data_IF_267650015860
#
_entry.id   IF_267650015860
#
_cell.length_a   1.000
_cell.length_b   1.000
_cell.length_c   1.000
_cell.angle_alpha   90.00
_cell.angle_beta   90.00
_cell.angle_gamma   90.00
#
_symmetry.space_group_name_H-M   'P 1'
#
loop_
_entity.id
_entity.type
_entity.pdbx_description
1 polymer ?
#
# COMPACT_ATOMS: atom_id res chain seq x y z
N UNK A 1 51.80 -19.87 31.64
CA UNK A 1 51.17 -21.11 31.79
C UNK A 1 49.98 -20.47 33.05
N UNK A 2 48.43 -20.73 32.32
CA UNK A 2 47.58 -20.75 33.31
C UNK A 2 46.69 -21.31 32.38
N UNK A 3 45.82 -21.87 32.85
CA UNK A 3 45.59 -23.32 32.51
C UNK A 3 43.70 -22.95 32.31
N UNK A 4 43.06 -23.71 31.20
CA UNK A 4 41.59 -23.61 30.58
C UNK A 4 40.67 -24.16 31.32
N UNK A 5 39.44 -23.03 30.63
CA UNK A 5 38.17 -24.00 31.02
C UNK A 5 37.38 -23.75 29.87
N UNK A 6 36.82 -25.45 29.10
CA UNK A 6 36.36 -25.06 27.90
C UNK A 6 34.87 -25.58 28.02
N UNK A 7 33.77 -25.07 27.28
CA UNK A 7 32.49 -25.40 27.13
C UNK A 7 32.24 -26.83 27.26
N UNK A 8 30.94 -27.23 27.82
CA UNK A 8 30.25 -28.55 27.51
C UNK A 8 28.91 -28.49 27.56
N UNK A 9 28.24 -28.36 26.77
CA UNK A 9 26.98 -28.56 26.17
C UNK A 9 26.33 -29.66 25.37
N UNK A 10 25.69 -30.38 26.23
CA UNK A 10 25.67 -31.99 25.50
C UNK A 10 24.35 -32.20 25.16
N UNK A 11 24.38 -32.49 23.21
CA UNK A 11 23.31 -32.24 22.26
C UNK A 11 23.13 -34.42 22.74
N UNK A 12 21.54 -34.25 23.01
CA UNK A 12 21.12 -35.53 23.07
C UNK A 12 20.82 -36.68 21.78
N UNK A 13 21.15 -37.77 22.10
CA UNK A 13 21.03 -38.66 21.05
C UNK A 13 20.14 -39.22 21.17
N UNK A 14 19.26 -39.73 19.58
CA UNK A 14 18.68 -40.40 18.44
C UNK A 14 18.33 -41.67 19.31
N UNK A 15 17.29 -41.82 18.93
CA UNK A 15 17.00 -43.41 18.59
C UNK A 15 15.48 -43.42 17.53
N UNK A 16 15.58 -44.02 16.55
CA UNK A 16 14.40 -44.70 16.23
C UNK A 16 14.51 -46.07 15.34
N UNK A 17 14.07 -46.70 16.20
CA UNK A 17 14.56 -48.08 16.06
C UNK A 17 13.68 -48.93 15.14
N UNK A 18 14.03 -49.69 13.81
CA UNK A 18 13.79 -50.20 12.67
C UNK A 18 13.44 -51.73 13.13
N UNK A 19 12.06 -52.14 13.26
CA UNK A 19 12.01 -54.02 13.46
C UNK A 19 10.94 -54.22 12.78
N UNK A 20 11.25 -54.93 11.29
CA UNK A 20 10.70 -55.89 10.63
C UNK A 20 10.21 -57.47 10.90
N UNK A 21 8.95 -57.22 11.35
CA UNK A 21 8.57 -58.79 11.06
C UNK A 21 7.65 -59.46 10.47
N UNK A 22 7.55 -60.08 9.66
CA UNK A 22 6.13 -60.90 8.86
C UNK A 22 5.03 -61.40 9.66
N UNK A 23 4.27 -61.84 9.23
CA UNK A 23 3.38 -62.49 9.78
C UNK A 23 1.66 -62.16 8.32
N UNK A 24 1.54 -63.34 8.06
CA UNK A 24 0.58 -63.79 6.87
C UNK A 24 -0.89 -63.60 7.71
N UNK A 25 -2.16 -63.03 6.96
CA UNK A 25 -2.79 -63.17 7.01
C UNK A 25 -3.97 -62.51 5.90
N UNK A 26 -4.41 -63.78 5.03
CA UNK A 26 -5.34 -63.62 3.77
C UNK A 26 -6.48 -63.12 3.56
N UNK A 27 -6.25 -61.75 2.96
CA UNK A 27 -7.38 -60.84 2.62
C UNK A 27 -7.66 -60.96 1.12
N UNK A 28 -8.69 -61.59 0.59
CA UNK A 28 -9.37 -61.49 -1.28
C UNK A 28 -8.70 -59.87 -1.57
N UNK A 29 -8.26 -59.53 -2.90
CA UNK A 29 -8.24 -58.36 -3.07
C UNK A 29 -10.12 -57.91 -4.01
N UNK A 30 -9.69 -56.78 -2.62
CA UNK A 30 -11.17 -55.50 -3.30
C UNK A 30 -10.65 -55.01 -4.39
N UNK A 31 -11.65 -54.76 -5.64
CA UNK A 31 -11.55 -54.05 -6.83
C UNK A 31 -11.31 -52.60 -6.82
N UNK A 32 -10.16 -51.86 -6.43
CA UNK A 32 -10.44 -50.19 -6.70
C UNK A 32 -11.11 -49.75 -8.00
N UNK A 33 -11.70 -48.76 -7.42
CA UNK A 33 -12.54 -48.01 -8.90
C UNK A 33 -11.34 -47.38 -9.35
N UNK A 34 -11.97 -47.34 -10.92
CA UNK A 34 -11.53 -47.39 -12.20
C UNK A 34 -11.34 -45.51 -11.75
N UNK A 35 -10.15 -44.52 -11.59
CA UNK A 35 -10.42 -42.99 -12.03
C UNK A 35 -11.16 -42.67 -13.42
N UNK A 36 -12.11 -42.11 -13.42
CA UNK A 36 -13.29 -41.80 -14.48
C UNK A 36 -12.09 -40.76 -15.02
N UNK A 37 -12.61 -40.32 -16.59
CA UNK A 37 -11.51 -39.38 -17.29
C UNK A 37 -12.17 -37.98 -17.48
N UNK A 38 -11.64 -36.81 -16.52
CA UNK A 38 -12.18 -35.46 -16.82
C UNK A 38 -11.82 -35.01 -17.69
N UNK A 39 -12.98 -35.41 -18.57
CA UNK A 39 -13.19 -34.39 -19.49
C UNK A 39 -12.90 -32.71 -19.34
N UNK A 40 -12.10 -32.65 -19.72
CA UNK A 40 -11.76 -30.65 -19.79
C UNK A 40 -12.18 -30.51 -21.03
N UNK A 41 -13.44 -29.57 -20.73
CA UNK A 41 -14.43 -29.09 -21.23
C UNK A 41 -13.13 -27.64 -22.08
N UNK A 42 -13.45 -27.02 -23.28
CA UNK A 42 -11.99 -26.38 -23.75
C UNK A 42 -12.79 -24.80 -22.70
N UNK A 43 -11.79 -24.28 -22.57
CA UNK A 43 -12.30 -23.37 -22.05
C UNK A 43 -12.79 -22.14 -23.00
N UNK A 44 -14.29 -21.68 -23.03
CA UNK A 44 -14.45 -20.56 -23.57
C UNK A 44 -13.31 -19.39 -23.98
N UNK A 45 -12.65 -19.04 -24.80
CA UNK A 45 -12.44 -17.68 -25.18
C UNK A 45 -13.76 -16.51 -24.95
N UNK A 46 -14.17 -16.23 -23.92
CA UNK A 46 -14.79 -15.45 -23.30
C UNK A 46 -13.72 -13.81 -22.99
N UNK A 47 -14.09 -13.42 -24.14
CA UNK A 47 -13.29 -11.54 -23.13
C UNK A 47 -14.63 -11.02 -22.94
N UNK A 48 -15.27 -11.27 -21.89
CA UNK A 48 -15.90 -10.65 -21.27
C UNK A 48 -14.81 -9.79 -20.15
N UNK A 49 -14.98 -8.31 -20.71
CA UNK A 49 -13.96 -7.23 -19.90
C UNK A 49 -14.89 -7.61 -18.28
N UNK A 50 -13.56 -8.06 -17.54
CA UNK A 50 -14.33 -8.61 -16.30
C UNK A 50 -14.89 -7.21 -15.73
N UNK A 51 -15.99 -7.49 -15.04
CA UNK A 51 -16.55 -5.85 -14.27
C UNK A 51 -15.15 -5.56 -13.10
N UNK A 52 -15.23 -3.86 -13.32
CA UNK A 52 -13.76 -4.01 -12.14
C UNK A 52 -14.30 -4.18 -10.53
N UNK A 53 -13.29 -4.07 -9.85
CA UNK A 53 -13.54 -4.59 -8.62
C UNK A 53 -14.02 -3.71 -7.96
N UNK A 54 -14.71 -4.20 -6.42
CA UNK A 54 -15.76 -3.43 -5.46
C UNK A 54 -14.44 -2.15 -4.95
N UNK A 55 -13.77 -2.08 -4.90
CA UNK A 55 -12.71 -1.83 -4.86
C UNK A 55 -12.24 -0.09 -6.12
N UNK A 56 -11.76 -0.82 -7.44
CA UNK A 56 -11.76 0.05 -8.00
C UNK A 56 -13.08 0.91 -8.49
N UNK A 57 -14.42 0.09 -8.30
CA UNK A 57 -15.75 0.84 -8.80
C UNK A 57 -16.38 1.96 -7.59
N UNK A 58 -15.72 1.94 -5.72
CA UNK A 58 -15.57 2.76 -4.87
C UNK A 58 -14.57 3.98 -5.25
N UNK A 59 -13.45 3.64 -5.94
CA UNK A 59 -12.59 4.78 -6.04
C UNK A 59 -13.40 5.50 -7.14
N UNK A 60 -13.77 4.86 -8.51
CA UNK A 60 -14.41 5.86 -9.09
C UNK A 60 -15.76 6.57 -8.63
N UNK A 61 -16.10 5.88 -8.28
CA UNK A 61 -17.93 6.75 -7.19
C UNK A 61 -17.39 8.12 -6.57
N UNK A 62 -15.93 7.51 -5.67
CA UNK A 62 -14.94 8.89 -4.83
C UNK A 62 -15.17 9.80 -5.92
N UNK A 63 -13.95 9.69 -7.27
CA UNK A 63 -13.66 10.61 -7.79
C UNK A 63 -15.24 11.16 -8.53
N UNK A 64 -15.81 10.23 -9.33
CA UNK A 64 -17.59 11.24 -9.18
C UNK A 64 -18.01 12.37 -8.39
N UNK A 65 -17.50 11.72 -7.09
CA UNK A 65 -18.02 12.93 -6.02
C UNK A 65 -17.69 14.12 -5.79
N UNK A 66 -15.96 14.05 -5.84
CA UNK A 66 -15.01 15.37 -6.10
C UNK A 66 -15.28 16.13 -7.58
N UNK A 67 -14.92 15.60 -8.54
CA UNK A 67 -15.59 16.25 -9.90
C UNK A 67 -16.69 16.82 -9.58
N UNK A 68 -17.84 16.41 -8.82
CA UNK A 68 -19.06 16.93 -9.36
C UNK A 68 -19.31 18.03 -7.86
N UNK A 69 -17.83 18.04 -7.19
CA UNK A 69 -17.92 19.21 -5.79
C UNK A 69 -18.88 18.67 -4.94
N UNK A 70 -19.30 17.34 -4.69
CA UNK A 70 -20.43 16.71 -3.62
C UNK A 70 -19.30 16.20 -2.54
N UNK A 71 -18.77 17.06 -1.59
CA UNK A 71 -18.12 16.70 -0.35
C UNK A 71 -18.51 15.65 0.84
N UNK A 72 -20.31 15.97 0.29
CA UNK A 72 -21.20 15.55 1.53
C UNK A 72 -20.76 13.82 0.91
N UNK A 73 -20.93 13.29 -0.29
CA UNK A 73 -20.44 11.90 -1.11
C UNK A 73 -19.22 11.72 -0.62
N UNK A 74 -18.10 12.44 -0.78
CA UNK A 74 -16.94 11.85 -1.06
C UNK A 74 -17.03 11.89 0.75
N UNK A 75 -17.02 12.43 1.66
CA UNK A 75 -17.08 12.37 2.99
C UNK A 75 -17.41 11.05 3.48
N UNK A 76 -18.81 10.70 3.18
CA UNK A 76 -19.25 9.00 3.45
C UNK A 76 -18.71 7.90 3.35
N UNK A 77 -17.87 7.98 1.69
CA UNK A 77 -16.90 7.07 1.45
C UNK A 77 -15.71 6.74 2.13
N UNK A 78 -15.46 7.71 3.39
CA UNK A 78 -14.26 7.73 3.91
C UNK A 78 -14.40 6.68 5.01
N UNK A 79 -13.06 6.14 5.85
CA UNK A 79 -13.06 5.67 7.09
C UNK A 79 -13.26 6.72 8.34
N UNK A 80 -13.46 6.18 9.21
CA UNK A 80 -13.49 6.42 10.50
C UNK A 80 -12.07 7.58 10.91
N UNK A 81 -11.40 6.64 10.61
CA UNK A 81 -9.95 7.18 10.88
C UNK A 81 -9.13 7.89 10.29
N UNK A 82 -9.98 8.28 8.84
CA UNK A 82 -9.76 9.24 7.94
C UNK A 82 -10.43 10.82 7.83
N UNK A 83 -12.04 10.46 8.45
CA UNK A 83 -12.82 11.54 8.91
C UNK A 83 -12.43 11.98 10.50
N UNK A 84 -11.35 11.43 11.46
CA UNK A 84 -10.56 11.64 12.63
C UNK A 84 -9.69 12.78 12.45
N UNK A 85 -8.89 12.53 11.45
CA UNK A 85 -7.45 12.75 10.61
C UNK A 85 -8.28 14.54 10.36
N UNK A 86 -8.82 14.41 9.54
CA UNK A 86 -9.93 16.04 9.44
C UNK A 86 -10.22 16.67 9.86
N UNK A 87 -10.34 15.91 11.46
CA UNK A 87 -10.96 16.38 12.77
C UNK A 87 -12.54 16.69 13.14
N UNK A 88 -12.82 17.80 11.56
CA UNK A 88 -14.87 17.36 11.31
C UNK A 88 -14.65 17.60 9.95
N UNK A 89 -16.05 17.28 9.83
CA UNK A 89 -16.62 17.57 7.84
C UNK A 89 -16.54 18.98 7.88
N UNK A 90 -16.50 19.86 8.67
CA UNK A 90 -16.44 21.15 8.30
C UNK A 90 -15.09 21.56 7.67
N UNK A 91 -14.44 21.01 8.94
CA UNK A 91 -12.51 21.12 8.04
C UNK A 91 -12.31 20.45 6.63
N UNK A 92 -13.02 19.28 6.49
CA UNK A 92 -12.91 18.40 5.24
C UNK A 92 -13.26 19.29 3.99
N UNK A 93 -14.81 20.11 4.33
CA UNK A 93 -15.61 20.46 3.13
C UNK A 93 -14.20 21.50 3.34
N UNK A 94 -13.75 22.79 4.17
CA UNK A 94 -12.99 23.79 3.76
C UNK A 94 -11.47 23.28 2.72
N UNK A 95 -11.34 22.34 3.06
CA UNK A 95 -9.91 21.68 2.28
C UNK A 95 -10.45 20.69 1.32
N UNK A 96 -11.38 20.45 0.65
CA UNK A 96 -12.05 20.04 -0.45
C UNK A 96 -10.92 20.10 -1.35
N UNK A 97 -10.54 19.46 -2.04
CA UNK A 97 -9.72 19.30 -3.35
C UNK A 97 -8.28 20.28 -2.97
N UNK A 98 -7.81 20.35 -1.85
CA UNK A 98 -6.08 20.58 -2.10
C UNK A 98 -5.60 20.13 -0.14
N UNK A 99 -5.01 20.30 0.25
CA UNK A 99 -4.63 19.46 1.67
C UNK A 99 -4.47 18.13 1.29
N UNK A 100 -4.10 17.40 0.07
CA UNK A 100 -4.17 15.72 0.76
C UNK A 100 -5.25 15.49 -0.37
N UNK A 101 -6.14 15.95 -0.74
CA UNK A 101 -7.53 15.70 -1.31
C UNK A 101 -7.30 16.04 -2.85
N UNK A 102 -7.37 15.25 -3.76
CA UNK A 102 -7.95 15.58 -5.32
C UNK A 102 -8.50 16.63 -5.21
N UNK A 103 -8.29 17.63 -6.45
CA UNK A 103 -9.08 18.74 -6.92
C UNK A 103 -10.17 17.97 -7.42
N UNK A 104 -11.28 19.21 -7.97
CA UNK A 104 -12.29 18.45 -9.08
C UNK A 104 -11.56 18.33 -10.21
N UNK A 105 -10.61 18.64 -10.63
CA UNK A 105 -10.11 19.26 -11.90
C UNK A 105 -9.19 17.86 -12.10
N UNK A 106 -8.11 17.79 -11.22
CA UNK A 106 -7.82 16.47 -10.87
C UNK A 106 -8.77 15.45 -11.30
N UNK A 107 -9.39 14.98 -10.73
CA UNK A 107 -10.55 13.93 -10.66
C UNK A 107 -11.09 13.69 -12.28
N UNK A 108 -11.25 14.94 -12.65
CA UNK A 108 -11.83 14.79 -13.79
C UNK A 108 -10.98 14.09 -15.15
N UNK A 109 -9.96 14.52 -14.68
CA UNK A 109 -8.51 13.62 -15.49
C UNK A 109 -8.45 12.32 -15.05
N UNK A 110 -8.25 12.06 -13.73
CA UNK A 110 -7.90 10.52 -12.82
C UNK A 110 -9.38 9.49 -13.40
N UNK A 111 -10.05 10.24 -13.29
CA UNK A 111 -11.22 9.21 -13.74
C UNK A 111 -11.67 8.74 -15.39
N UNK A 112 -10.67 9.31 -16.27
CA UNK A 112 -10.43 8.94 -17.62
C UNK A 112 -9.18 7.82 -17.66
N UNK A 113 -8.66 7.47 -16.91
CA UNK A 113 -7.42 6.59 -16.60
C UNK A 113 -7.92 5.22 -16.57
N UNK A 114 -7.95 4.35 -16.74
CA UNK A 114 -8.03 2.71 -16.10
C UNK A 114 -6.55 2.71 -14.89
N UNK A 115 -7.32 2.39 -13.81
CA UNK A 115 -6.50 2.97 -12.09
C UNK A 115 -6.48 1.35 -12.26
N UNK A 116 -5.16 1.34 -11.61
CA UNK A 116 -4.12 0.04 -11.58
C UNK A 116 -4.55 -0.54 -9.70
N UNK A 117 -5.23 -1.53 -9.57
CA UNK A 117 -5.25 -2.29 -8.53
C UNK A 117 -4.14 -3.09 -7.83
N UNK A 118 -3.46 -2.59 -6.47
CA UNK A 118 -2.70 -3.94 -6.03
C UNK A 118 -3.15 -4.32 -4.69
N UNK A 119 -2.75 -5.98 -4.09
CA UNK A 119 -2.68 -5.89 -2.75
C UNK A 119 -2.01 -5.57 -1.90
N UNK A 120 -2.23 -4.82 -0.88
CA UNK A 120 -1.75 -4.22 0.72
C UNK A 120 -1.03 -5.37 0.85
N UNK A 121 -0.10 -4.89 2.29
CA UNK A 121 0.77 -5.95 3.08
C UNK A 121 -0.14 -7.14 4.08
N UNK A 122 0.40 -8.35 3.30
CA UNK A 122 -0.66 -9.27 4.29
C UNK A 122 -2.32 -9.14 4.39
N UNK A 123 -2.60 -8.72 2.76
CA UNK A 123 -4.06 -8.68 2.55
C UNK A 123 -5.41 -7.05 3.27
N UNK A 124 -4.07 -6.42 3.92
CA UNK A 124 -4.79 -5.37 4.92
C UNK A 124 -6.04 -4.49 4.21
N UNK A 125 -5.25 -4.31 2.81
CA UNK A 125 -6.51 -3.38 2.05
C UNK A 125 -5.57 -3.64 0.79
N UNK A 126 -6.62 -3.13 -0.13
CA UNK A 126 -6.26 -2.83 -1.95
C UNK A 126 -5.46 -1.35 -1.60
N UNK A 127 -4.96 -0.97 -3.00
CA UNK A 127 -4.62 0.13 -2.98
C UNK A 127 -4.73 0.59 -4.53
N UNK A 128 -5.63 1.20 -5.09
CA UNK A 128 -5.79 2.05 -6.33
C UNK A 128 -5.08 2.90 -6.76
N UNK A 129 -4.63 3.07 -7.59
CA UNK A 129 -3.80 4.38 -8.05
C UNK A 129 -4.23 4.68 -9.63
N UNK A 130 -3.95 5.74 -9.95
CA UNK A 130 -4.36 6.13 -11.59
C UNK A 130 -3.10 7.41 -11.64
N UNK A 131 -2.78 7.39 -12.70
CA UNK A 131 -2.09 8.82 -13.15
C UNK A 131 -2.54 8.84 -14.58
N UNK A 132 -2.25 10.20 -14.90
CA UNK A 132 -2.87 10.67 -15.96
C UNK A 132 -1.69 12.14 -16.31
N UNK A 133 -0.55 11.73 -16.99
CA UNK A 133 0.30 12.85 -17.06
C UNK A 133 1.09 13.06 -15.85
N UNK A 134 0.89 14.33 -15.74
CA UNK A 134 1.45 15.15 -14.26
C UNK A 134 0.68 14.62 -13.01
N UNK A 135 -0.65 14.20 -13.18
CA UNK A 135 -1.43 13.88 -11.57
C UNK A 135 -1.52 12.34 -11.79
N UNK A 136 -0.90 11.89 -10.40
CA UNK A 136 -1.13 10.75 -9.86
C UNK A 136 -1.78 10.39 -8.87
N UNK A 137 -2.23 9.60 -8.14
CA UNK A 137 -3.22 9.80 -6.87
C UNK A 137 -3.61 7.94 -6.70
N UNK A 138 -3.27 8.16 -4.92
CA UNK A 138 -3.55 6.56 -4.73
C UNK A 138 -4.72 6.75 -3.54
N UNK A 139 -5.37 5.52 -3.90
CA UNK A 139 -6.64 5.48 -2.30
C UNK A 139 -6.40 4.09 -1.69
N UNK A 140 -6.26 3.98 -0.64
CA UNK A 140 -6.43 2.59 0.14
C UNK A 140 -7.81 2.09 0.58
N UNK A 141 -8.10 1.37 0.04
CA UNK A 141 -9.45 0.89 0.43
C UNK A 141 -9.32 -0.30 0.64
N UNK A 142 -10.19 -0.24 1.89
CA UNK A 142 -10.29 -1.47 3.25
C UNK A 142 -11.49 -1.79 3.32
N UNK A 143 -12.13 -2.78 3.54
CA UNK A 143 -12.94 -3.93 4.18
C UNK A 143 -12.85 -3.20 5.69
N UNK A 144 -13.93 -2.74 5.89
CA UNK A 144 -14.02 -2.59 7.32
C UNK A 144 -15.59 -3.10 7.64
N UNK A 145 -15.66 -3.11 9.18
CA UNK A 145 -16.80 -3.77 9.75
C UNK A 145 -18.30 -3.41 9.00
N UNK A 146 -18.17 -1.71 8.64
CA UNK A 146 -19.28 -1.26 7.80
C UNK A 146 -19.19 -1.26 6.58
N UNK A 147 -18.68 -1.72 5.59
CA UNK A 147 -17.81 -1.84 4.03
C UNK A 147 -17.36 -1.76 3.71
N UNK A 148 -16.96 -1.58 2.51
CA UNK A 148 -15.96 -0.87 1.98
C UNK A 148 -15.49 0.81 1.87
N UNK A 149 -14.62 0.96 2.51
CA UNK A 149 -14.28 2.35 2.65
C UNK A 149 -12.91 2.99 2.11
N UNK A 150 -12.25 4.62 2.40
CA UNK A 150 -11.03 4.87 2.28
C UNK A 150 -10.74 5.20 2.80
N UNK A 151 -9.07 5.09 3.05
CA UNK A 151 -8.33 5.77 4.11
C UNK A 151 -7.48 6.75 2.81
N UNK A 152 -8.25 8.08 2.90
CA UNK A 152 -7.96 9.06 1.88
C UNK A 152 -8.07 10.24 3.33
N UNK A 153 -6.90 10.57 3.45
CA UNK A 153 -6.85 11.59 4.30
C UNK A 153 -6.22 12.90 4.21
N UNK A 154 -6.89 13.81 5.01
CA UNK A 154 -6.44 15.60 4.60
C UNK A 154 -5.40 15.52 5.62
N UNK A 155 -4.35 16.04 5.30
CA UNK A 155 -3.23 16.62 5.43
C UNK A 155 -3.57 18.21 5.91
N UNK A 156 -3.38 17.94 7.46
CA UNK A 156 -4.08 19.22 8.12
C UNK A 156 -3.23 20.11 7.75
N UNK A 157 -3.81 21.14 8.10
CA UNK A 157 -2.90 22.85 7.05
C UNK A 157 -1.78 22.91 8.53
N UNK A 158 -2.47 22.78 9.51
CA UNK A 158 -2.13 22.82 10.74
C UNK A 158 -0.10 22.41 11.51
N UNK A 159 0.72 23.28 10.77
CA UNK A 159 1.94 22.91 10.99
C UNK A 159 3.10 22.54 9.52
N UNK A 160 4.40 22.44 9.49
CA UNK A 160 4.85 21.58 8.75
C UNK A 160 4.64 20.07 8.49
N UNK A 161 4.69 20.11 7.60
CA UNK A 161 4.05 18.86 7.08
C UNK A 161 5.06 17.28 7.52
N UNK A 162 4.76 16.49 8.27
CA UNK A 162 5.92 15.86 8.71
C UNK A 162 6.81 14.49 7.98
N UNK A 163 6.51 14.60 6.26
CA UNK A 163 7.14 14.36 5.22
C UNK A 163 7.30 15.20 3.94
N UNK A 164 8.38 14.69 3.32
CA UNK A 164 8.43 15.45 2.27
C UNK A 164 9.43 14.45 0.96
N UNK A 165 8.72 14.58 -0.48
CA UNK A 165 9.65 13.47 -1.45
C UNK A 165 10.84 14.17 -1.49
N UNK A 166 11.92 14.00 -1.59
CA UNK A 166 13.35 14.49 -1.57
C UNK A 166 14.09 13.97 -3.57
N UNK A 167 12.81 13.05 -4.18
CA UNK A 167 13.20 13.04 -5.40
C UNK A 167 12.01 12.01 -5.82
N UNK A 168 11.07 12.47 -6.65
CA UNK A 168 11.14 14.24 -7.14
C UNK A 168 11.20 15.30 -5.77
N UNK A 169 11.48 16.59 -5.61
CA UNK A 169 11.29 17.35 -5.01
C UNK A 169 10.09 17.66 -4.36
N UNK A 170 9.03 17.06 -4.52
CA UNK A 170 7.89 16.87 -4.05
C UNK A 170 7.14 17.37 -2.56
N UNK A 171 6.71 18.66 -2.66
CA UNK A 171 5.72 18.81 -1.31
C UNK A 171 4.88 18.27 -1.21
N UNK A 172 4.61 17.36 0.19
CA UNK A 172 3.59 16.78 0.20
C UNK A 172 2.19 17.17 -0.22
N UNK A 173 2.11 18.54 -0.42
CA UNK A 173 1.00 19.50 -0.22
C UNK A 173 1.43 20.51 -1.12
N UNK A 174 2.42 20.87 -1.51
CA UNK A 174 2.94 22.01 -2.70
C UNK A 174 3.81 21.57 -3.37
N UNK A 175 2.93 20.92 -4.46
CA UNK A 175 3.46 20.91 -6.27
C UNK A 175 4.36 22.19 -6.04
N UNK A 176 5.47 22.55 -6.43
CA UNK A 176 6.18 23.62 -7.46
C UNK A 176 4.76 23.01 -8.73
N UNK A 177 4.47 24.17 -9.55
CA UNK A 177 3.96 23.82 -10.80
C UNK A 177 4.84 24.23 -11.91
N UNK A 178 5.46 23.39 -12.47
CA UNK A 178 5.28 22.07 -12.39
C UNK A 178 5.77 21.53 -11.65
N UNK A 179 5.10 20.05 -11.51
CA UNK A 179 6.17 19.42 -10.37
C UNK A 179 7.43 18.64 -10.91
N UNK A 180 8.86 18.95 -10.59
CA UNK A 180 9.96 18.63 -10.43
C UNK A 180 10.00 16.95 -11.27
N UNK A 181 10.83 16.69 -12.22
CA UNK A 181 10.95 15.65 -12.55
C UNK A 181 11.84 14.58 -11.93
N UNK A 182 11.48 13.36 -11.95
CA UNK A 182 12.34 12.40 -11.33
C UNK A 182 14.00 12.39 -11.53
N UNK A 183 15.05 12.51 -10.67
CA UNK A 183 16.22 12.36 -10.86
C UNK A 183 16.66 10.95 -10.78
N UNK A 184 16.52 10.26 -11.96
CA UNK A 184 16.56 8.85 -12.23
C UNK A 184 18.33 8.33 -11.65
N UNK A 185 19.25 9.12 -11.38
CA UNK A 185 20.75 9.03 -10.86
C UNK A 185 20.43 9.12 -9.85
N UNK A 186 19.48 9.13 -8.54
CA UNK A 186 19.27 9.33 -7.51
C UNK A 186 17.92 8.16 -7.18
N UNK A 187 17.85 7.27 -6.12
CA UNK A 187 17.17 6.70 -5.39
C UNK A 187 15.84 7.65 -5.48
N UNK A 188 14.71 7.54 -5.50
CA UNK A 188 13.39 8.27 -4.94
C UNK A 188 13.09 7.96 -3.34
N UNK A 189 13.00 8.62 -2.85
CA UNK A 189 12.68 9.00 -1.27
C UNK A 189 11.88 9.83 -1.00
N UNK A 190 11.11 9.76 0.38
CA UNK A 190 10.45 10.42 1.51
C UNK A 190 11.41 10.17 2.61
N UNK A 191 11.24 11.88 3.08
CA UNK A 191 11.83 12.38 4.13
C UNK A 191 11.17 12.50 5.23
N UNK A 192 11.06 11.98 6.46
CA UNK A 192 10.17 12.28 7.58
C UNK A 192 10.75 13.22 9.02
N UNK A 193 10.09 13.68 9.00
CA UNK A 193 10.97 14.73 10.37
C UNK A 193 10.36 13.89 12.00
N UNK A 194 11.03 14.35 12.74
CA UNK A 194 10.67 13.74 13.69
C UNK A 194 9.52 14.40 14.33
N UNK A 195 8.74 13.62 15.29
CA UNK A 195 7.83 14.18 15.62
C UNK A 195 8.27 15.43 16.89
N UNK A 196 7.46 16.27 16.90
CA UNK A 196 7.72 17.59 17.83
C UNK A 196 7.23 17.07 19.35
N UNK A 197 8.39 17.12 20.54
CA UNK A 197 7.63 16.52 21.65
C UNK A 197 8.26 14.88 22.29
N UNK A 198 8.65 14.71 21.07
CA UNK A 198 9.42 13.18 20.91
C UNK A 198 8.45 11.53 21.26
N UNK A 199 7.25 11.95 20.94
CA UNK A 199 6.42 10.65 21.00
C UNK A 199 6.36 10.24 19.34
N UNK A 200 6.65 8.79 19.76
CA UNK A 200 7.05 7.38 18.92
C UNK A 200 5.83 7.69 17.95
N UNK A 201 4.33 8.13 18.21
CA UNK A 201 3.19 7.89 17.22
C UNK A 201 3.01 8.86 16.37
N UNK A 202 3.89 9.71 16.15
CA UNK A 202 4.08 10.89 14.99
C UNK A 202 2.98 11.83 14.81
N UNK A 203 1.58 11.42 15.59
CA UNK A 203 0.62 12.74 15.31
C UNK A 203 -0.58 11.82 14.77
N UNK A 204 -0.95 12.90 13.89
CA UNK A 204 -2.24 12.12 12.58
C UNK A 204 -2.06 11.78 11.36
N UNK A 205 -0.52 11.70 11.27
CA UNK A 205 -0.07 11.39 10.02
C UNK A 205 0.89 10.31 10.25
N UNK A 206 1.36 10.15 11.35
CA UNK A 206 2.25 9.21 12.16
C UNK A 206 3.93 9.51 11.71
N UNK A 207 4.46 8.40 12.13
CA UNK A 207 5.74 8.53 12.03
C UNK A 207 6.38 6.98 11.92
N UNK A 208 6.69 6.95 10.27
CA UNK A 208 6.91 5.46 9.92
C UNK A 208 7.49 4.79 10.38
N UNK A 209 7.69 3.68 11.53
CA UNK A 209 8.39 2.50 11.35
C UNK A 209 8.69 1.26 10.54
N UNK A 210 7.61 0.92 9.63
CA UNK A 210 7.71 0.40 8.63
C UNK A 210 6.86 1.07 7.48
N UNK A 211 6.91 0.75 6.04
CA UNK A 211 6.13 1.36 5.10
C UNK A 211 6.71 0.15 3.81
N UNK A 212 5.72 0.68 3.05
CA UNK A 212 5.74 -0.07 1.40
C UNK A 212 5.39 0.54 0.36
N UNK A 213 5.83 0.36 -0.89
CA UNK A 213 5.68 1.15 -1.52
C UNK A 213 5.61 0.16 -3.23
N UNK A 214 4.69 1.51 -4.17
CA UNK A 214 4.17 0.03 -5.31
C UNK A 214 4.40 1.43 -6.37
N UNK A 215 4.87 0.87 -7.90
CA UNK A 215 5.58 1.82 -9.15
C UNK A 215 3.97 0.59 -10.07
N UNK A 216 2.98 1.45 -10.57
CA UNK A 216 1.84 1.14 -11.29
C UNK A 216 1.48 -0.21 -10.48
N UNK A 217 1.20 -0.63 -9.12
CA UNK A 217 0.96 -1.55 -8.88
C UNK A 217 1.75 -2.70 -8.57
N UNK A 218 3.32 -2.86 -8.81
CA UNK A 218 4.11 -3.42 -8.79
C UNK A 218 4.74 -2.49 -7.22
N UNK A 219 4.79 -3.75 -6.19
CA UNK A 219 5.07 -3.42 -5.33
C UNK A 219 7.16 -3.24 -5.17
N UNK A 220 7.54 -2.54 -4.53
CA UNK A 220 8.81 -2.28 -4.57
C UNK A 220 8.88 -2.10 -3.24
N UNK A 221 10.76 -2.66 -3.02
CA UNK A 221 11.49 -2.90 -1.30
C UNK A 221 10.96 -1.37 -0.83
N UNK A 222 11.06 -1.07 0.33
CA UNK A 222 12.06 0.59 1.00
C UNK A 222 12.50 -0.07 1.88
N UNK A 223 13.86 0.83 1.54
CA UNK A 223 14.54 1.12 2.96
C UNK A 223 14.46 1.96 4.01
N UNK A 224 14.38 1.58 5.02
CA UNK A 224 14.05 2.69 6.25
C UNK A 224 15.52 3.06 6.98
N UNK A 225 16.20 4.42 6.90
CA UNK A 225 17.13 4.73 7.41
C UNK A 225 16.92 5.87 8.03
N UNK A 226 17.66 6.17 9.59
CA UNK A 226 18.03 6.96 9.95
C UNK A 226 18.32 8.18 9.26
N UNK A 227 17.55 9.71 9.38
CA UNK A 227 18.28 10.98 8.49
C UNK A 227 18.42 11.72 9.76
N UNK A 228 19.24 12.33 10.71
CA UNK A 228 19.48 13.61 11.35
C UNK A 228 18.68 12.65 12.91
N UNK A 229 17.83 13.88 13.12
CA UNK A 229 16.67 13.08 14.00
C UNK A 229 15.49 12.65 13.43
N UNK A 230 15.34 12.70 12.24
CA UNK A 230 14.05 12.05 11.31
C UNK A 230 14.42 10.19 10.56
N UNK A 231 13.37 10.63 9.57
CA UNK A 231 13.67 9.00 8.78
C UNK A 231 13.98 9.44 7.45
N UNK A 232 14.35 8.41 6.73
CA UNK A 232 14.32 8.41 5.22
C UNK A 232 14.16 7.00 5.06
N UNK A 233 13.23 7.41 4.12
CA UNK A 233 12.23 6.07 3.08
C UNK A 233 12.89 6.55 1.77
N UNK A 234 13.92 5.40 1.80
CA UNK A 234 14.62 4.93 0.02
C UNK A 234 13.59 4.09 -0.49
N UNK A 235 13.25 3.75 -1.88
CA UNK A 235 12.32 3.28 -2.50
C UNK A 235 13.62 2.53 -3.33
N UNK A 236 13.79 1.00 -3.49
CA UNK A 236 14.33 0.15 -4.12
C UNK A 236 14.01 0.43 -6.16
N UNK A 237 14.56 2.01 -6.57
CA UNK A 237 13.89 1.72 -8.26
C UNK A 237 15.36 0.94 -9.02
N UNK A 238 15.72 -0.11 -8.58
CA UNK A 238 16.96 -0.43 -9.53
C UNK A 238 15.97 -1.50 -10.51
N UNK A 239 14.91 -2.28 -10.40
CA UNK A 239 14.77 -2.88 -11.20
C UNK A 239 13.54 -2.39 -11.96
N UNK A 240 12.80 -0.69 -11.79
CA UNK A 240 12.04 -0.43 -12.63
C UNK A 240 12.88 0.42 -13.60
N UNK A 241 12.58 0.46 -14.58
CA UNK A 241 12.42 1.25 -15.81
C UNK A 241 11.01 1.36 -16.54
N UNK A 242 11.52 3.20 -16.67
CA UNK A 242 10.98 4.01 -17.73
C UNK A 242 10.62 4.00 -19.10
N UNK A 243 9.50 2.82 -19.42
CA UNK A 243 9.71 1.87 -20.72
C UNK A 243 9.01 2.10 -21.81
N UNK A 244 7.82 3.59 -21.77
CA UNK A 244 6.98 3.25 -22.38
C UNK A 244 6.46 5.19 -22.68
N UNK A 245 7.63 5.94 -22.26
CA UNK A 245 7.66 7.38 -21.89
C UNK A 245 6.06 8.28 -21.45
N UNK A 246 5.42 7.10 -20.54
CA UNK A 246 4.24 7.59 -19.99
C UNK A 246 4.93 7.68 -18.60
N UNK A 247 3.99 8.40 -17.49
CA UNK A 247 4.77 8.56 -16.33
C UNK A 247 3.70 7.87 -15.14
N UNK A 248 4.30 7.13 -14.34
CA UNK A 248 4.33 6.43 -13.60
C UNK A 248 3.90 6.71 -12.24
N UNK A 249 2.42 6.11 -11.56
CA UNK A 249 2.25 6.53 -10.19
C UNK A 249 3.29 5.75 -8.77
N UNK A 250 4.02 6.60 -8.64
CA UNK A 250 4.92 5.74 -7.64
C UNK A 250 3.98 6.41 -5.89
N UNK A 251 3.90 5.53 -5.41
CA UNK A 251 3.25 5.35 -4.26
C UNK A 251 3.64 5.34 -2.78
N UNK A 252 3.95 5.59 -2.00
CA UNK A 252 4.49 4.80 -0.43
C UNK A 252 3.25 5.01 0.38
N UNK A 253 2.97 4.12 1.36
CA UNK A 253 1.96 3.28 2.18
C UNK A 253 2.84 3.25 3.95
N UNK A 254 2.24 3.97 4.91
CA UNK A 254 2.27 3.39 5.93
C UNK A 254 1.32 3.49 6.96
N UNK A 255 1.64 2.81 8.01
CA UNK A 255 0.46 2.80 9.00
C UNK A 255 1.04 3.60 10.13
N UNK A 256 -0.13 4.26 10.69
CA UNK A 256 -0.55 5.48 11.56
C UNK A 256 -0.40 4.64 13.18
N UNK A 257 1.32 4.58 13.34
CA UNK A 257 1.29 3.52 14.83
C UNK A 257 1.06 2.59 14.75
N UNK A 258 1.73 1.09 15.90
CA UNK A 258 1.73 -0.22 15.41
C UNK A 258 0.41 -1.04 15.62
N UNK A 259 -0.26 -0.13 16.49
CA UNK A 259 -1.47 -0.57 16.46
C UNK A 259 -2.71 0.02 16.38
N UNK A 260 -2.66 0.76 15.02
CA UNK A 260 -3.55 1.74 14.77
C UNK A 260 -4.33 1.04 13.25
N UNK A 261 -5.59 1.12 13.49
CA UNK A 261 -5.99 0.96 11.48
C UNK A 261 -5.98 1.85 10.75
N UNK A 262 -5.49 2.87 11.28
CA UNK A 262 -5.17 4.08 10.00
C UNK A 262 -3.93 3.58 8.87
N UNK A 263 -4.55 3.92 8.09
CA UNK A 263 -3.44 3.84 6.87
C UNK A 263 -3.06 5.47 6.35
N UNK A 264 -1.78 5.72 5.98
CA UNK A 264 -1.79 6.60 5.11
C UNK A 264 -0.68 6.72 3.93
N UNK A 265 -0.94 7.48 3.13
CA UNK A 265 -0.68 7.48 1.40
C UNK A 265 0.06 8.78 1.22
N UNK A 266 1.73 8.66 0.15
CA UNK A 266 1.33 10.01 -0.61
C UNK A 266 1.97 9.43 -2.08
N UNK A 267 1.78 9.60 -3.02
CA UNK A 267 1.57 9.81 -3.95
C UNK A 267 2.23 10.68 -5.24
N UNK A 268 3.46 10.71 -6.35
CA UNK A 268 3.91 11.45 -7.25
C UNK A 268 3.97 10.45 -8.28
N UNK A 269 3.64 11.24 -9.53
CA UNK A 269 3.78 10.87 -11.13
C UNK A 269 5.13 10.82 -11.67
N UNK A 270 5.75 10.22 -12.00
CA UNK A 270 7.15 9.68 -11.70
C UNK A 270 7.65 9.19 -13.25
#
# INVERSE_FOLDING_TARGET
MRIRLLPLVLIASSAVVMTSCTGSDEGRPVPLPVPESVETSPAGDGDDAAAPSAEVALVAAYLDAVAAGDADAAWAMLTPEAQESAGSRESYVASFGRAGTVSPEEAERLRTVEPVAAEGPEGAFTLVSAVDGDVADAWIVRDTGQGLLLDDHVVPAAGATPYEWRNPAAGPEGSADPAPDVDTSRPMSVAFAAPEGGTEDGGLVGYPDTAWAWIDGTEVPVGLAAAGSGRLLELDTSAWTDGDDAPDAVTLVWQVGGDSPAWRSTTVAA
#
